data_IF_448876985091
#
_entry.id   IF_448876985091
#
_cell.length_a   1.000
_cell.length_b   1.000
_cell.length_c   1.000
_cell.angle_alpha   90.00
_cell.angle_beta   90.00
_cell.angle_gamma   90.00
#
_symmetry.space_group_name_H-M   'P 1'
#
loop_
_entity.id
_entity.type
_entity.pdbx_description
1 polymer ?
#
# COMPACT_ATOMS: atom_id res chain seq x y z
N UNK A 1 1.26 5.64 -4.62
CA UNK A 1 0.66 6.30 -3.55
C UNK A 1 1.93 7.18 -3.56
N UNK A 2 3.16 6.57 -3.54
CA UNK A 2 4.66 7.08 -3.11
C UNK A 2 4.76 8.08 -4.63
N UNK A 3 4.59 7.33 -5.78
CA UNK A 3 5.34 7.61 -7.09
C UNK A 3 4.12 9.07 -7.15
N UNK A 4 2.84 8.87 -6.82
CA UNK A 4 2.09 9.74 -7.17
C UNK A 4 2.00 11.06 -6.37
N UNK A 5 2.67 10.92 -5.39
CA UNK A 5 2.95 12.59 -4.51
C UNK A 5 3.91 13.18 -4.81
N UNK A 6 5.00 12.28 -5.34
CA UNK A 6 5.99 13.02 -5.80
C UNK A 6 6.20 13.90 -6.97
N UNK A 7 5.46 12.65 -8.30
CA UNK A 7 4.69 13.73 -9.32
C UNK A 7 4.00 14.99 -8.92
N UNK A 8 3.34 15.16 -7.96
CA UNK A 8 2.26 16.14 -7.48
C UNK A 8 3.32 16.76 -6.85
N UNK A 9 4.23 16.95 -6.43
CA UNK A 9 5.01 17.69 -5.51
C UNK A 9 6.30 18.29 -7.23
N UNK A 10 6.47 17.57 -8.19
CA UNK A 10 7.02 18.21 -9.17
C UNK A 10 6.28 18.95 -9.76
N UNK A 11 5.24 18.57 -10.14
CA UNK A 11 4.16 19.41 -10.89
C UNK A 11 4.16 20.74 -10.27
N UNK A 12 3.77 20.90 -8.93
CA UNK A 12 3.38 22.24 -8.23
C UNK A 12 4.23 23.19 -7.88
N UNK A 13 5.66 22.19 -7.80
CA UNK A 13 7.28 22.94 -7.44
C UNK A 13 7.89 23.49 -8.77
N UNK A 14 7.25 24.38 -9.37
CA UNK A 14 7.94 24.89 -10.72
C UNK A 14 9.37 25.64 -10.63
N UNK A 15 9.90 24.87 -10.10
CA UNK A 15 12.06 24.92 -9.28
C UNK A 15 12.41 24.10 -8.54
N UNK A 16 12.19 22.82 -8.54
CA UNK A 16 13.15 21.27 -8.30
C UNK A 16 13.23 20.89 -9.30
N UNK A 17 14.87 20.40 -9.12
CA UNK A 17 15.23 19.97 -10.43
C UNK A 17 15.28 18.22 -10.38
N UNK A 18 15.62 17.76 -11.59
CA UNK A 18 14.98 16.53 -11.12
C UNK A 18 15.60 15.38 -10.31
N UNK A 19 17.00 15.91 -10.17
CA UNK A 19 17.69 15.47 -9.84
C UNK A 19 17.27 15.33 -8.01
N UNK A 20 17.35 16.62 -7.43
CA UNK A 20 16.28 16.39 -6.00
C UNK A 20 15.29 15.81 -5.70
N UNK A 21 14.41 15.47 -6.97
CA UNK A 21 13.13 14.61 -6.34
C UNK A 21 13.57 13.41 -6.52
N UNK A 22 14.39 12.93 -7.26
CA UNK A 22 15.10 11.31 -7.15
C UNK A 22 15.82 11.37 -5.79
N UNK A 23 16.74 12.00 -5.04
CA UNK A 23 17.30 12.30 -4.22
C UNK A 23 16.14 11.60 -3.07
N UNK A 24 15.27 12.61 -3.41
CA UNK A 24 13.97 12.55 -2.12
C UNK A 24 13.44 11.42 -1.81
N UNK A 25 13.06 10.76 -3.44
CA UNK A 25 12.13 9.95 -3.63
C UNK A 25 13.11 8.63 -2.81
N UNK A 26 14.25 8.01 -2.80
CA UNK A 26 15.14 7.53 -2.42
C UNK A 26 15.21 7.32 -1.06
N UNK A 27 15.46 8.82 -0.29
CA UNK A 27 15.47 8.85 1.17
C UNK A 27 14.26 8.34 1.75
N UNK A 28 13.17 8.79 1.02
CA UNK A 28 12.06 8.29 1.63
C UNK A 28 11.85 7.09 1.45
N UNK A 29 11.97 6.06 0.40
CA UNK A 29 12.30 4.71 0.06
C UNK A 29 13.09 4.27 1.43
N UNK A 30 14.15 4.83 1.52
CA UNK A 30 15.28 4.00 2.44
C UNK A 30 14.80 4.25 4.02
N UNK A 31 14.39 5.60 4.29
CA UNK A 31 13.97 5.64 5.91
C UNK A 31 12.75 5.01 5.73
N UNK A 32 11.92 4.94 4.90
CA UNK A 32 10.91 4.35 5.35
C UNK A 32 10.52 2.46 5.13
N UNK A 33 11.86 2.02 4.17
CA UNK A 33 12.29 0.28 4.30
C UNK A 33 12.96 0.10 5.57
N UNK A 34 13.61 0.52 6.38
CA UNK A 34 14.89 0.83 7.64
C UNK A 34 13.67 0.99 8.76
N UNK A 35 12.83 2.07 8.90
CA UNK A 35 11.98 1.97 9.73
C UNK A 35 10.92 0.95 9.81
N UNK A 36 10.51 0.16 8.92
CA UNK A 36 9.64 -0.31 8.72
C UNK A 36 9.97 -1.86 9.23
N UNK A 37 11.18 -2.51 9.30
CA UNK A 37 11.72 -2.91 8.89
C UNK A 37 12.46 -3.35 10.50
N UNK A 38 13.00 -2.42 11.02
CA UNK A 38 13.11 -2.24 12.64
C UNK A 38 11.89 -2.24 13.29
N UNK A 39 10.88 -1.13 12.87
CA UNK A 39 9.81 -1.56 14.00
C UNK A 39 9.10 -2.88 14.23
N UNK A 40 8.58 -3.15 12.73
CA UNK A 40 8.11 -4.72 12.36
C UNK A 40 8.61 -5.67 13.76
N UNK A 41 10.39 -5.63 13.57
CA UNK A 41 10.70 -6.91 14.23
C UNK A 41 10.50 -6.21 16.08
N UNK A 42 10.30 -5.22 16.48
CA UNK A 42 10.46 -4.89 17.45
C UNK A 42 9.03 -4.88 18.18
N UNK A 43 7.75 -4.53 16.67
CA UNK A 43 6.74 -5.21 17.21
C UNK A 43 6.16 -6.98 17.75
N UNK A 44 7.06 -7.57 16.84
CA UNK A 44 7.30 -8.89 16.98
C UNK A 44 7.40 -9.11 18.22
N UNK A 45 8.81 -9.00 18.58
CA UNK A 45 9.41 -8.99 19.72
C UNK A 45 8.66 -8.63 21.20
N UNK A 46 7.92 -7.96 20.93
CA UNK A 46 7.17 -6.74 21.82
C UNK A 46 5.56 -7.80 22.26
N UNK A 47 4.90 -8.05 21.06
CA UNK A 47 3.93 -9.17 20.93
C UNK A 47 4.21 -10.45 21.71
N UNK A 48 5.52 -11.14 21.72
CA UNK A 48 6.13 -12.34 21.90
C UNK A 48 6.31 -12.19 23.42
N UNK A 49 6.71 -11.09 24.28
CA UNK A 49 6.96 -10.86 25.04
C UNK A 49 6.15 -10.81 25.96
N UNK A 50 5.32 -9.68 25.84
CA UNK A 50 4.40 -9.68 26.48
C UNK A 50 3.60 -10.48 26.81
N UNK A 51 2.62 -11.10 27.70
CA UNK A 51 1.87 -12.06 28.47
C UNK A 51 0.97 -11.36 29.12
N UNK A 52 -0.25 -10.65 28.12
CA UNK A 52 -1.50 -10.50 28.31
C UNK A 52 -2.21 -11.77 28.54
N UNK A 53 -3.18 -11.38 29.92
CA UNK A 53 -3.79 -11.86 30.50
C UNK A 53 -5.27 -11.73 29.44
N UNK A 54 -5.74 -10.80 28.59
CA UNK A 54 -7.05 -11.03 27.89
C UNK A 54 -6.18 -10.67 26.83
N UNK A 55 -6.28 -12.00 25.94
CA UNK A 55 -6.18 -11.80 24.27
C UNK A 55 -6.87 -11.13 23.75
N UNK A 56 -8.21 -10.60 23.78
CA UNK A 56 -8.55 -9.40 22.80
C UNK A 56 -7.79 -8.40 23.01
N UNK A 57 -6.66 -8.28 23.62
CA UNK A 57 -5.53 -6.87 23.68
C UNK A 57 -4.58 -7.04 23.00
N UNK A 58 -4.14 -8.50 22.27
CA UNK A 58 -3.24 -8.38 21.46
C UNK A 58 -3.69 -7.30 19.91
N UNK A 59 -4.79 -7.63 19.45
CA UNK A 59 -4.94 -7.16 18.54
C UNK A 59 -5.14 -5.16 18.60
N UNK A 60 -5.15 -4.83 19.65
CA UNK A 60 -5.77 -3.51 19.55
C UNK A 60 -3.78 -3.08 20.06
N UNK A 61 -3.09 -3.74 20.88
CA UNK A 61 -1.57 -3.62 20.91
C UNK A 61 -0.37 -3.18 19.42
N UNK A 62 -1.38 -4.72 18.59
CA UNK A 62 -0.64 -4.20 16.90
C UNK A 62 -1.52 -3.16 16.12
N UNK A 63 -2.63 -2.77 16.52
CA UNK A 63 -3.19 -1.65 16.05
C UNK A 63 -2.29 0.03 16.53
N UNK A 64 -1.73 -0.28 17.85
CA UNK A 64 -1.08 0.86 18.72
C UNK A 64 0.22 1.19 17.49
N UNK A 65 0.77 -0.21 17.18
CA UNK A 65 1.77 -0.16 16.48
C UNK A 65 1.88 0.07 15.52
N UNK A 66 0.70 -0.23 14.49
CA UNK A 66 0.65 0.09 13.36
C UNK A 66 0.68 2.09 13.35
N UNK A 67 -0.26 2.59 14.24
CA UNK A 67 -0.29 4.06 14.28
C UNK A 67 1.28 4.88 14.76
N UNK A 68 2.04 4.26 15.60
CA UNK A 68 3.46 3.96 15.99
C UNK A 68 4.36 4.22 14.78
N UNK A 69 4.17 2.94 14.32
CA UNK A 69 5.48 2.94 13.24
C UNK A 69 5.16 4.10 12.07
N UNK A 70 3.68 4.75 11.88
CA UNK A 70 3.55 5.54 11.08
C UNK A 70 3.79 6.65 11.03
N UNK A 71 3.50 7.09 11.84
CA UNK A 71 4.13 8.51 12.94
C UNK A 71 5.70 8.80 13.24
N UNK A 72 6.00 7.96 13.72
CA UNK A 72 7.60 7.39 14.17
C UNK A 72 8.57 7.64 12.34
N UNK A 73 7.59 7.40 11.78
CA UNK A 73 8.41 7.45 9.90
C UNK A 73 8.36 8.49 9.64
N UNK A 74 7.16 9.41 9.76
CA UNK A 74 6.67 9.99 9.09
C UNK A 74 7.90 11.28 9.64
N UNK A 75 7.72 11.11 10.89
CA UNK A 75 8.90 12.56 11.63
C UNK A 75 10.10 12.78 11.43
N UNK A 76 10.18 11.35 10.77
CA UNK A 76 11.75 10.67 10.44
C UNK A 76 11.83 10.96 8.52
N UNK A 77 10.88 12.10 8.20
CA UNK A 77 10.58 12.16 6.45
C UNK A 77 10.90 10.88 5.70
N UNK A 78 10.54 9.72 6.12
CA UNK A 78 10.49 8.75 5.24
C UNK A 78 9.05 8.57 5.13
N UNK A 79 8.56 7.62 4.17
CA UNK A 79 7.19 6.83 3.87
C UNK A 79 6.56 6.16 4.85
N UNK A 80 6.25 6.67 5.02
CA UNK A 80 4.94 6.12 6.84
C UNK A 80 4.20 4.81 6.09
N UNK A 81 3.66 5.21 4.89
CA UNK A 81 2.85 3.84 4.54
C UNK A 81 4.12 2.60 3.90
N UNK A 82 4.75 2.81 3.56
CA UNK A 82 5.85 2.06 3.41
C UNK A 82 6.11 1.21 4.46
N UNK A 83 6.66 1.58 5.46
CA UNK A 83 7.24 1.43 6.57
C UNK A 83 6.22 0.68 7.35
N UNK A 84 4.76 0.79 7.32
CA UNK A 84 3.75 -0.03 7.73
C UNK A 84 3.61 -1.08 7.28
N UNK A 85 3.43 -1.11 5.76
CA UNK A 85 3.26 -2.23 4.93
C UNK A 85 4.79 -3.26 4.86
N UNK A 86 6.16 -3.00 5.33
CA UNK A 86 7.14 -3.86 5.42
C UNK A 86 6.61 -4.38 6.91
N UNK A 87 6.74 -3.44 8.01
CA UNK A 87 6.32 -4.09 9.57
C UNK A 87 4.79 -4.86 9.43
N UNK A 88 3.92 -5.40 8.35
CA UNK A 88 2.93 -5.42 8.21
C UNK A 88 3.66 -6.87 7.90
N UNK A 89 4.68 -7.01 6.74
CA UNK A 89 4.80 -8.25 5.99
C UNK A 89 5.45 -8.84 7.01
N UNK A 90 6.38 -8.29 7.96
CA UNK A 90 7.18 -8.79 8.84
C UNK A 90 6.51 -9.82 10.67
N UNK A 91 5.31 -8.83 10.99
CA UNK A 91 4.18 -9.65 11.98
C UNK A 91 3.16 -10.39 11.13
N UNK A 92 2.91 -10.67 9.65
CA UNK A 92 2.72 -11.11 9.10
C UNK A 92 3.44 -12.95 9.19
N UNK A 93 4.77 -12.87 8.69
CA UNK A 93 5.50 -13.82 8.52
C UNK A 93 5.63 -14.58 9.74
N UNK A 94 5.79 -13.83 11.21
CA UNK A 94 6.26 -13.98 12.39
C UNK A 94 5.91 -15.10 12.72
N UNK A 95 6.26 -16.22 13.73
CA UNK A 95 5.76 -16.68 14.95
C UNK A 95 4.42 -15.84 15.79
N UNK A 96 3.61 -15.20 15.96
CA UNK A 96 2.92 -14.09 17.28
C UNK A 96 2.29 -15.39 17.79
N UNK A 97 2.03 -14.85 19.07
CA UNK A 97 1.12 -15.39 19.96
C UNK A 97 -0.38 -14.85 19.46
N UNK A 98 -1.45 -15.42 19.83
CA UNK A 98 -2.80 -15.33 19.50
C UNK A 98 -2.73 -15.20 18.21
N UNK A 99 -2.23 -15.50 17.19
CA UNK A 99 -2.14 -15.32 16.10
C UNK A 99 -3.64 -15.03 15.18
N UNK A 100 -4.37 -16.15 15.27
CA UNK A 100 -5.58 -16.30 14.94
C UNK A 100 -6.35 -15.29 15.44
N UNK A 101 -7.04 -14.58 17.02
CA UNK A 101 -7.59 -13.44 17.10
C UNK A 101 -7.02 -12.23 16.45
N UNK A 102 -5.79 -12.06 16.67
CA UNK A 102 -5.04 -11.22 15.22
C UNK A 102 -5.99 -11.40 14.30
N UNK A 103 -5.28 -11.96 13.38
CA UNK A 103 -6.00 -11.78 12.11
C UNK A 103 -7.62 -11.57 11.82
N UNK A 104 -8.78 -12.43 12.53
CA UNK A 104 -9.69 -12.06 12.82
C UNK A 104 -10.11 -10.71 13.14
N UNK A 105 -9.53 -10.05 13.78
CA UNK A 105 -9.79 -8.31 14.36
C UNK A 105 -9.57 -7.61 13.20
N UNK A 106 -8.51 -7.83 12.19
CA UNK A 106 -7.34 -6.63 11.20
C UNK A 106 -8.46 -7.07 9.88
N UNK A 107 -8.92 -8.52 9.89
CA UNK A 107 -10.13 -8.91 8.64
C UNK A 107 -11.38 -7.96 8.63
N UNK A 108 -12.06 -8.01 9.98
CA UNK A 108 -13.12 -6.67 10.53
C UNK A 108 -12.62 -5.50 10.00
N UNK A 109 -11.52 -5.13 10.83
CA UNK A 109 -10.92 -3.45 10.68
C UNK A 109 -10.64 -3.03 8.89
N UNK A 110 -10.29 -4.51 8.14
CA UNK A 110 -10.45 -4.24 6.95
C UNK A 110 -11.66 -3.85 6.00
N UNK A 111 -12.59 -4.46 6.63
CA UNK A 111 -13.96 -4.83 6.26
C UNK A 111 -14.45 -3.33 6.03
N UNK A 112 -14.37 -2.93 7.69
CA UNK A 112 -14.45 -1.69 8.11
C UNK A 112 -14.14 -0.32 7.34
N UNK A 113 -12.69 -0.23 7.35
CA UNK A 113 -12.00 0.91 6.55
C UNK A 113 -12.19 0.97 5.19
N UNK A 114 -12.96 0.00 4.87
CA UNK A 114 -13.37 -0.55 2.88
C UNK A 114 -14.14 0.40 2.67
N UNK A 115 -15.15 0.44 3.49
CA UNK A 115 -16.53 0.75 3.85
C UNK A 115 -16.61 1.79 4.21
N UNK A 116 -15.89 2.62 5.01
CA UNK A 116 -15.53 4.13 5.24
C UNK A 116 -14.98 4.50 4.08
N UNK A 117 -14.10 4.13 3.41
CA UNK A 117 -13.18 4.54 2.59
C UNK A 117 -14.28 4.78 1.34
N UNK A 118 -14.76 3.76 0.62
CA UNK A 118 -15.97 4.04 -0.24
C UNK A 118 -17.44 4.95 -0.40
N UNK A 119 -17.62 4.93 1.37
CA UNK A 119 -18.32 5.89 1.71
C UNK A 119 -17.90 7.87 2.02
N UNK A 120 -16.59 7.20 1.89
CA UNK A 120 -15.82 8.98 1.45
C UNK A 120 -15.41 9.40 0.25
N UNK A 121 -14.92 8.40 -0.74
CA UNK A 121 -15.09 8.93 -2.00
C UNK A 121 -16.75 9.01 -2.57
N UNK A 122 -17.69 8.14 -2.28
CA UNK A 122 -18.93 8.80 -2.52
C UNK A 122 -19.40 10.13 -2.77
N UNK A 123 -19.13 10.46 -1.13
CA UNK A 123 -19.45 11.77 -0.58
C UNK A 123 -18.58 12.79 -1.52
N UNK A 124 -17.59 12.84 -1.46
CA UNK A 124 -16.60 13.37 -2.27
C UNK A 124 -16.42 13.48 -3.97
N UNK A 125 -17.48 13.03 -4.45
CA UNK A 125 -17.83 13.07 -5.54
C UNK A 125 -18.62 13.58 -6.35
N UNK A 126 -18.23 14.92 -7.15
CA UNK A 126 -19.31 15.98 -7.42
C UNK A 126 -19.56 15.27 -8.64
N UNK A 127 -20.65 14.90 -9.22
CA UNK A 127 -21.04 14.43 -10.40
C UNK A 127 -21.43 15.55 -11.25
N UNK A 128 -21.62 16.67 -11.20
CA UNK A 128 -21.37 17.61 -12.44
C UNK A 128 -20.55 17.56 -12.89
N UNK A 129 -19.44 17.84 -12.10
CA UNK A 129 -17.59 18.21 -12.49
C UNK A 129 -17.54 16.72 -13.49
N UNK A 130 -17.75 15.44 -13.27
CA UNK A 130 -17.50 14.07 -13.40
C UNK A 130 -17.63 13.82 -15.03
N UNK A 131 -19.05 14.65 -14.99
CA UNK A 131 -19.53 14.18 -16.40
C UNK A 131 -18.50 15.42 -17.36
N UNK A 132 -17.76 15.84 -17.22
CA UNK A 132 -16.91 17.09 -18.47
C UNK A 132 -15.44 15.89 -18.17
N UNK A 133 -15.19 15.57 -17.40
CA UNK A 133 -14.04 14.51 -17.09
C UNK A 133 -14.32 13.28 -17.96
N UNK A 134 -15.61 12.75 -17.92
CA UNK A 134 -15.79 11.41 -18.17
C UNK A 134 -15.31 10.95 -19.43
N UNK A 135 -14.54 11.73 -20.97
CA UNK A 135 -14.39 10.77 -21.90
C UNK A 135 -13.27 11.13 -21.46
N UNK A 136 -12.12 11.80 -21.15
CA UNK A 136 -10.72 11.63 -20.93
C UNK A 136 -10.30 10.56 -20.00
N UNK A 137 -11.07 10.56 -19.12
CA UNK A 137 -11.13 9.49 -18.20
C UNK A 137 -11.02 7.84 -18.76
N UNK A 138 -12.57 8.18 -19.50
CA UNK A 138 -12.74 6.37 -19.89
C UNK A 138 -11.95 6.28 -20.89
N UNK A 139 -11.07 7.49 -21.36
CA UNK A 139 -10.15 7.05 -22.64
C UNK A 139 -8.98 6.07 -21.59
N UNK A 140 -8.47 7.15 -21.01
CA UNK A 140 -7.16 6.51 -20.09
C UNK A 140 -7.66 5.25 -19.58
N UNK A 141 -8.53 4.95 -19.18
CA UNK A 141 -9.13 3.80 -18.49
C UNK A 141 -8.89 2.74 -19.68
N UNK A 142 -9.43 2.91 -20.61
CA UNK A 142 -9.46 1.79 -21.39
C UNK A 142 -7.73 1.43 -21.99
N UNK A 143 -7.22 2.94 -22.28
CA UNK A 143 -5.79 2.77 -22.48
C UNK A 143 -4.76 1.43 -21.42
N UNK A 144 -4.72 2.18 -19.98
CA UNK A 144 -4.64 1.53 -19.28
C UNK A 144 -5.49 -0.19 -19.14
N UNK A 145 -5.75 -0.41 -19.23
CA UNK A 145 -6.72 -1.87 -19.64
C UNK A 145 -6.39 -2.38 -20.57
N UNK A 146 -6.25 -1.93 -21.69
CA UNK A 146 -5.97 -2.67 -22.72
C UNK A 146 -4.58 -3.29 -23.18
N UNK A 147 -3.61 -1.97 -23.04
CA UNK A 147 -2.61 -1.52 -23.66
C UNK A 147 -1.38 -1.89 -22.13
N UNK A 148 -2.10 -1.20 -21.26
CA UNK A 148 -0.48 -0.56 -20.03
C UNK A 148 -0.53 -1.60 -19.27
N UNK A 149 -1.41 -2.64 -18.91
CA UNK A 149 -1.49 -3.84 -18.24
C UNK A 149 -1.30 -5.32 -18.61
N UNK A 150 -1.53 -5.51 -20.49
CA UNK A 150 -1.03 -6.32 -20.56
C UNK A 150 0.59 -6.15 -21.24
N UNK A 151 1.32 -5.18 -21.13
CA UNK A 151 2.61 -4.77 -21.35
C UNK A 151 3.30 -4.96 -20.46
N UNK A 152 2.99 -4.47 -19.59
CA UNK A 152 3.38 -4.44 -17.78
C UNK A 152 3.24 -6.53 -17.73
N UNK A 153 2.61 -7.00 -17.68
CA UNK A 153 2.70 -8.56 -17.36
C UNK A 153 3.61 -8.93 -18.19
N UNK A 154 3.73 -8.94 -19.55
CA UNK A 154 4.60 -8.89 -20.61
C UNK A 154 5.40 -9.27 -20.30
N UNK A 155 6.02 -8.00 -20.18
CA UNK A 155 7.46 -7.72 -19.60
C UNK A 155 8.40 -8.27 -18.26
N UNK A 156 7.22 -8.29 -17.02
CA UNK A 156 7.46 -8.81 -16.22
C UNK A 156 7.52 -10.65 -16.38
N UNK A 157 6.94 -11.02 -16.98
CA UNK A 157 6.77 -12.29 -17.11
C UNK A 157 7.88 -12.78 -18.61
N UNK A 158 8.61 -11.32 -19.29
CA UNK A 158 9.68 -12.03 -20.15
C UNK A 158 10.66 -13.21 -19.17
N UNK A 159 10.93 -13.01 -18.08
CA UNK A 159 11.97 -13.81 -18.08
C UNK A 159 11.87 -15.43 -17.54
N UNK A 160 10.75 -15.52 -17.31
CA UNK A 160 10.00 -16.88 -17.27
C UNK A 160 9.56 -17.45 -18.55
N UNK A 161 10.38 -18.24 -19.14
CA UNK A 161 10.16 -18.89 -20.16
C UNK A 161 9.20 -20.28 -20.38
N UNK A 162 8.53 -20.48 -19.28
CA UNK A 162 8.20 -21.57 -18.93
C UNK A 162 6.33 -21.61 -19.07
N UNK A 163 6.02 -20.68 -18.83
CA UNK A 163 4.62 -19.92 -18.78
C UNK A 163 4.23 -19.76 -20.85
N UNK A 164 2.84 -20.47 -20.78
CA UNK A 164 2.42 -20.42 -22.16
C UNK A 164 1.75 -19.35 -22.11
N UNK A 165 1.66 -18.34 -23.43
CA UNK A 165 0.86 -17.25 -23.60
C UNK A 165 -0.31 -16.85 -22.97
N UNK A 166 -1.04 -18.04 -23.24
CA UNK A 166 -2.37 -17.48 -22.80
C UNK A 166 -2.93 -18.07 -21.27
N UNK A 167 -1.51 -18.37 -20.25
CA UNK A 167 -1.72 -17.71 -19.08
C UNK A 167 -1.32 -16.70 -18.74
N UNK A 168 0.10 -15.91 -19.72
CA UNK A 168 0.25 -15.19 -19.29
C UNK A 168 -0.93 -13.20 -19.43
N UNK A 169 -2.08 -13.95 -20.15
CA UNK A 169 -3.04 -13.06 -20.51
C UNK A 169 -4.00 -13.51 -20.12
N UNK A 170 -4.25 -14.34 -19.54
CA UNK A 170 -5.39 -14.54 -18.44
C UNK A 170 -4.53 -13.87 -16.89
N UNK A 171 -3.64 -14.19 -16.33
CA UNK A 171 -3.22 -13.35 -15.59
C UNK A 171 -3.39 -11.42 -15.59
N UNK A 172 -2.78 -11.31 -16.98
CA UNK A 172 -3.27 -10.05 -17.08
C UNK A 172 -4.56 -8.95 -17.38
N UNK A 173 -5.36 -10.18 -17.52
CA UNK A 173 -7.25 -9.88 -17.26
C UNK A 173 -7.21 -10.11 -16.21
N UNK A 174 -7.08 -11.17 -15.50
CA UNK A 174 -7.91 -11.48 -13.38
C UNK A 174 -7.17 -10.23 -12.71
N UNK A 175 -6.16 -9.73 -13.59
CA UNK A 175 -5.41 -8.61 -12.24
C UNK A 175 -5.89 -7.75 -12.96
N UNK A 176 -7.11 -7.43 -12.85
CA UNK A 176 -7.66 -5.96 -13.16
C UNK A 176 -8.33 -6.07 -11.50
N UNK A 177 -7.55 -5.52 -10.64
CA UNK A 177 -8.41 -5.54 -9.16
C UNK A 177 -8.65 -3.95 -8.95
N UNK A 178 -10.16 -3.44 -8.84
CA UNK A 178 -10.49 -2.60 -7.80
C UNK A 178 -9.82 -1.78 -6.83
N UNK A 179 -10.44 -0.80 -6.09
CA UNK A 179 -9.88 -0.58 -5.14
C UNK A 179 -10.11 -1.52 -4.05
N UNK A 180 -9.78 -3.08 -3.95
CA UNK A 180 -10.24 -4.12 -3.00
C UNK A 180 -8.45 -4.25 -2.69
#
# INVERSE_FOLDING_TARGET
YMLTIVLIQFITSAGMGADDILISFLIQFAVGGTSGFLLGKLAVAIINKIDLKNQSLYPILLLSFIFFTFTMTDLCKGNGYLAVYIAGMMVGNARIVNRKEIATFMSGMTWLFQIIMFLSLGLLVNPHEMLSIAIPATLIGIFMIVLARPLSVLLCLLPFKKMNINSRLFISWVGLRGAV
#
